data_IF_610466665306
#
_entry.id   IF_610466665306
#
_cell.length_a   1.000
_cell.length_b   1.000
_cell.length_c   1.000
_cell.angle_alpha   90.00
_cell.angle_beta   90.00
_cell.angle_gamma   90.00
#
_symmetry.space_group_name_H-M   'P 1'
#
loop_
_entity.id
_entity.type
_entity.pdbx_description
1 polymer ?
#
# COMPACT_ATOMS: atom_id res chain seq x y z
N UNK A 1 -11.86 8.80 27.02
CA UNK A 1 -12.43 8.28 25.60
C UNK A 1 -12.73 9.26 24.80
N UNK A 2 -12.43 10.06 23.78
CA UNK A 2 -12.58 10.85 23.00
C UNK A 2 -13.72 10.21 22.16
N UNK A 3 -14.83 9.94 21.90
CA UNK A 3 -15.93 9.59 20.72
C UNK A 3 -15.79 10.45 19.82
N UNK A 4 -14.99 9.66 18.49
CA UNK A 4 -15.16 10.21 17.27
C UNK A 4 -16.39 10.53 16.50
N UNK A 5 -17.10 11.38 15.79
CA UNK A 5 -18.24 11.27 14.94
C UNK A 5 -18.13 10.52 13.82
N UNK A 6 -18.90 9.46 13.31
CA UNK A 6 -19.09 9.14 12.13
C UNK A 6 -18.26 9.36 10.45
N UNK A 7 -18.58 11.23 10.74
CA UNK A 7 -17.98 11.94 10.12
C UNK A 7 -16.34 12.00 9.91
N UNK A 8 -15.67 12.19 11.27
CA UNK A 8 -14.78 12.31 11.69
C UNK A 8 -13.70 10.47 11.51
N UNK A 9 -14.57 9.20 11.82
CA UNK A 9 -14.16 8.42 11.33
C UNK A 9 -14.19 8.07 9.75
N UNK A 10 -15.17 8.62 9.09
CA UNK A 10 -15.00 8.07 7.52
C UNK A 10 -14.23 9.02 6.90
N UNK A 11 -13.79 10.66 7.31
CA UNK A 11 -12.44 11.46 6.91
C UNK A 11 -11.12 10.69 6.88
N UNK A 12 -11.16 10.31 8.53
CA UNK A 12 -9.64 9.04 8.13
C UNK A 12 -9.58 8.02 7.44
N UNK A 13 -10.94 7.27 7.57
CA UNK A 13 -10.69 6.10 6.99
C UNK A 13 -10.27 6.62 5.30
N UNK A 14 -11.23 7.34 4.56
CA UNK A 14 -10.64 7.91 3.22
C UNK A 14 -9.43 8.08 3.05
N UNK A 15 -8.75 9.44 4.09
CA UNK A 15 -7.24 9.54 3.86
C UNK A 15 -6.52 8.51 4.40
N UNK A 16 -6.71 7.29 5.06
CA UNK A 16 -5.78 5.91 5.18
C UNK A 16 -6.07 5.35 3.69
N UNK A 17 -7.34 5.38 3.44
CA UNK A 17 -7.31 4.31 2.10
C UNK A 17 -6.66 5.15 0.96
N UNK A 18 -6.87 6.01 0.93
CA UNK A 18 -5.89 7.07 -0.11
C UNK A 18 -4.20 7.03 -0.16
N UNK A 19 -4.09 6.90 1.10
CA UNK A 19 -2.15 6.90 1.57
C UNK A 19 -2.20 5.25 1.02
N UNK A 20 -2.89 4.17 1.30
CA UNK A 20 -2.53 3.06 1.22
C UNK A 20 -2.88 2.81 -0.55
N UNK A 21 -3.84 2.67 -1.10
CA UNK A 21 -3.63 2.63 -2.42
C UNK A 21 -2.67 3.68 -3.79
N UNK A 22 -1.99 4.81 -3.07
CA UNK A 22 -0.58 5.44 -3.09
C UNK A 22 0.25 4.99 -2.74
N UNK A 23 0.33 4.24 -2.29
CA UNK A 23 1.81 3.99 -1.32
C UNK A 23 1.93 2.06 -2.36
N UNK A 24 1.01 1.86 -2.70
CA UNK A 24 0.82 0.90 -3.93
C UNK A 24 1.57 0.92 -5.29
N UNK A 25 1.16 2.41 -5.55
CA UNK A 25 0.96 2.30 -6.70
C UNK A 25 2.49 3.26 -6.98
N UNK A 26 3.19 3.87 -5.88
CA UNK A 26 4.44 4.40 -5.91
C UNK A 26 5.31 3.18 -6.42
N UNK A 27 5.59 2.16 -5.30
CA UNK A 27 6.22 1.65 -5.30
C UNK A 27 5.92 0.62 -6.75
N UNK A 28 5.45 -0.08 -6.77
CA UNK A 28 4.39 -0.71 -8.49
C UNK A 28 5.10 -0.11 -9.52
N UNK A 29 5.09 1.26 -9.45
CA UNK A 29 5.53 2.45 -10.90
C UNK A 29 6.93 2.62 -10.31
N UNK A 30 7.82 2.75 -9.19
CA UNK A 30 9.26 2.45 -9.15
C UNK A 30 9.73 1.18 -9.68
N UNK A 31 9.09 0.32 -10.06
CA UNK A 31 9.29 -1.01 -10.50
C UNK A 31 9.14 -1.39 -12.02
N UNK A 32 8.76 -0.23 -12.95
CA UNK A 32 8.81 -0.05 -13.89
C UNK A 32 7.23 -0.47 -14.49
N UNK A 33 6.50 -0.74 -13.47
CA UNK A 33 4.93 -1.19 -14.32
C UNK A 33 4.10 0.58 -14.20
N UNK A 34 3.09 0.49 -14.28
CA UNK A 34 2.01 0.94 -14.19
C UNK A 34 0.39 0.80 -13.30
N UNK A 35 -0.24 1.68 -12.99
CA UNK A 35 -0.94 1.28 -12.73
C UNK A 35 -2.34 2.25 -12.45
N UNK A 36 -3.37 2.66 -11.92
CA UNK A 36 -4.37 3.42 -11.45
C UNK A 36 -4.75 3.16 -9.96
N UNK A 37 -4.73 3.76 -9.23
CA UNK A 37 -5.39 3.88 -7.72
C UNK A 37 -6.75 4.58 -7.53
N UNK A 38 -7.47 3.83 -7.57
CA UNK A 38 -9.18 4.46 -7.42
C UNK A 38 -9.55 4.46 -5.57
N UNK A 39 -10.34 5.33 -5.20
CA UNK A 39 -10.99 5.07 -4.09
C UNK A 39 -12.36 5.64 -4.24
N UNK A 40 -13.47 4.88 -3.50
CA UNK A 40 -14.73 5.34 -3.39
C UNK A 40 -15.58 5.05 -2.37
N UNK A 41 -16.67 5.60 -1.91
CA UNK A 41 -17.44 5.42 -0.80
C UNK A 41 -18.30 3.95 -1.05
N UNK A 42 -17.76 3.39 0.17
CA UNK A 42 -18.51 1.86 0.51
C UNK A 42 -20.44 2.54 0.76
N UNK A 43 -21.15 1.82 -0.08
CA UNK A 43 -21.88 1.53 -0.13
C UNK A 43 -23.15 0.60 0.76
N UNK A 44 -22.22 -0.31 1.27
CA UNK A 44 -22.93 -1.58 2.27
C UNK A 44 -23.84 -1.34 3.17
N UNK A 45 -23.75 0.17 3.66
CA UNK A 45 -24.67 0.81 4.87
C UNK A 45 -24.10 -0.22 6.25
N UNK A 46 -23.46 -1.04 6.17
CA UNK A 46 -22.67 -1.20 7.75
C UNK A 46 -22.22 -0.87 8.10
N UNK A 47 -22.28 -0.33 9.98
CA UNK A 47 -21.51 0.30 10.29
C UNK A 47 -20.29 -0.39 10.70
N UNK A 48 -20.29 -1.81 10.86
CA UNK A 48 -18.91 -2.79 10.92
C UNK A 48 -17.99 -2.93 9.56
N UNK A 49 -18.14 -1.80 8.49
CA UNK A 49 -17.55 -1.96 7.67
C UNK A 49 -16.39 -0.54 7.81
N UNK A 50 -15.67 -0.70 6.64
CA UNK A 50 -15.29 0.98 6.53
C UNK A 50 -16.03 1.67 5.45
N UNK A 51 -16.16 2.87 5.99
CA UNK A 51 -16.79 3.93 5.08
C UNK A 51 -16.46 4.15 3.65
N UNK A 52 -14.87 4.01 3.45
CA UNK A 52 -14.04 3.82 1.83
C UNK A 52 -13.75 2.73 1.42
N UNK A 53 -13.67 2.56 0.45
CA UNK A 53 -12.50 1.34 -0.21
C UNK A 53 -11.99 2.05 -1.16
N UNK A 54 -10.43 1.30 -1.54
CA UNK A 54 -9.90 1.52 -2.19
C UNK A 54 -9.56 0.61 -3.28
N UNK A 55 -8.44 0.56 -4.60
CA UNK A 55 -7.88 -0.32 -5.21
C UNK A 55 -7.22 -0.07 -6.00
N UNK A 56 -5.70 0.05 -5.97
CA UNK A 56 -4.91 -0.20 -7.08
C UNK A 56 -5.50 -1.40 -8.04
N UNK A 57 -5.28 -0.33 -9.50
CA UNK A 57 -5.39 -1.63 -10.82
C UNK A 57 -3.85 -1.81 -11.67
N UNK A 58 -2.90 -2.36 -11.37
CA UNK A 58 -2.07 -2.51 -12.23
C UNK A 58 -2.64 -2.58 -14.49
N UNK A 59 -1.86 -1.93 -14.70
CA UNK A 59 -2.07 -2.21 -16.10
C UNK A 59 -0.93 -3.10 -16.74
N UNK A 60 0.35 -2.20 -16.77
CA UNK A 60 1.44 -3.14 -17.08
C UNK A 60 2.16 -3.69 -15.70
N UNK A 61 2.75 -4.60 -16.18
CA UNK A 61 3.51 -5.85 -14.84
C UNK A 61 5.02 -5.11 -15.25
N UNK A 62 5.87 -4.80 -13.73
CA UNK A 62 7.21 -4.98 -13.95
C UNK A 62 8.17 -5.99 -14.54
N UNK A 63 7.87 -7.25 -13.77
CA UNK A 63 8.28 -8.49 -14.45
C UNK A 63 8.26 -8.16 -16.12
N UNK A 64 6.65 -8.13 -16.63
CA UNK A 64 6.91 -8.24 -18.40
C UNK A 64 7.26 -6.89 -18.43
N UNK A 65 7.36 -5.62 -18.76
CA UNK A 65 8.10 -4.24 -18.98
C UNK A 65 9.38 -4.58 -18.61
N UNK A 66 9.92 -5.05 -17.61
CA UNK A 66 11.23 -5.33 -18.09
C UNK A 66 11.96 -6.51 -19.31
N UNK A 67 11.24 -8.05 -19.11
CA UNK A 67 11.25 -8.36 -20.40
C UNK A 67 11.49 -8.27 -21.70
N UNK A 68 10.48 -7.27 -21.43
CA UNK A 68 10.40 -6.62 -23.19
C UNK A 68 11.58 -5.58 -23.20
N UNK A 69 11.45 -4.67 -22.41
CA UNK A 69 12.85 -3.83 -22.68
C UNK A 69 14.47 -4.50 -23.05
N UNK A 70 14.54 -5.41 -22.46
CA UNK A 70 15.68 -6.05 -22.53
C UNK A 70 15.85 -7.16 -23.95
N UNK A 71 14.29 -7.77 -24.72
CA UNK A 71 14.48 -8.23 -25.43
C UNK A 71 14.65 -7.51 -26.46
N UNK A 72 14.25 -6.32 -26.80
CA UNK A 72 14.00 -5.07 -27.56
C UNK A 72 15.69 -4.43 -27.31
N UNK A 73 16.97 -5.09 -26.74
CA UNK A 73 18.07 -4.06 -26.13
C UNK A 73 17.60 -2.99 -25.82
N UNK A 74 17.01 -2.55 -25.32
CA UNK A 74 17.25 -1.51 -23.93
C UNK A 74 17.48 -1.93 -22.84
N UNK A 75 18.15 -0.87 -22.27
CA UNK A 75 18.33 -0.87 -21.06
C UNK A 75 17.55 -1.08 -19.86
N UNK A 76 17.33 -1.77 -18.82
CA UNK A 76 15.84 -2.14 -17.82
C UNK A 76 16.37 -1.84 -16.29
N UNK A 77 16.36 -0.91 -16.03
CA UNK A 77 16.16 -1.02 -14.11
C UNK A 77 16.05 -2.52 -13.90
N UNK A 78 17.04 -2.94 -12.82
CA UNK A 78 16.94 -4.20 -11.79
C UNK A 78 15.84 -3.91 -11.36
N UNK A 79 15.12 -5.42 -11.10
CA UNK A 79 13.91 -5.73 -10.08
C UNK A 79 14.17 -6.34 -9.44
N UNK A 80 14.37 -6.05 -8.16
CA UNK A 80 14.24 -7.03 -7.12
C UNK A 80 13.08 -8.22 -6.53
N UNK A 81 14.12 -9.19 -7.07
CA UNK A 81 13.55 -10.25 -6.20
C UNK A 81 12.45 -10.59 -5.64
N UNK A 82 12.35 -9.91 -4.57
CA UNK A 82 10.86 -9.59 -3.91
C UNK A 82 10.23 -8.54 -4.13
N UNK A 83 10.38 -8.21 -5.30
CA UNK A 83 9.20 -7.14 -5.75
C UNK A 83 8.19 -6.74 -5.02
N UNK A 84 7.57 -8.30 -5.22
CA UNK A 84 5.71 -8.24 -5.30
C UNK A 84 5.44 -8.06 -3.51
N UNK A 85 6.13 -8.54 -2.69
CA UNK A 85 6.44 -8.87 -1.70
C UNK A 85 6.49 -7.57 -1.50
N UNK A 86 7.39 -6.32 -1.34
CA UNK A 86 7.75 -4.98 -1.44
C UNK A 86 6.60 -4.23 -1.52
N UNK A 87 5.72 -4.56 -2.73
CA UNK A 87 4.59 -3.74 -3.45
C UNK A 87 3.27 -4.48 -2.01
N UNK A 88 3.08 -5.04 -1.82
CA UNK A 88 2.16 -5.83 -1.44
C UNK A 88 1.87 -5.83 0.05
N UNK A 89 3.11 -5.31 0.94
CA UNK A 89 3.35 -4.52 2.29
C UNK A 89 3.11 -2.94 2.06
N UNK A 90 3.29 -2.24 1.16
CA UNK A 90 3.10 -0.94 0.55
C UNK A 90 2.15 0.10 1.13
N UNK A 91 1.10 -0.88 0.99
CA UNK A 91 -0.13 -0.03 1.64
C UNK A 91 -0.07 0.14 2.99
N UNK A 92 -0.23 -0.66 3.93
CA UNK A 92 -0.31 -1.05 5.29
C UNK A 92 0.91 -0.22 5.90
N UNK A 93 2.38 -0.15 4.80
CA UNK A 93 3.54 0.51 5.76
C UNK A 93 3.18 2.01 5.04
N UNK A 94 2.36 2.59 4.21
CA UNK A 94 1.98 4.39 3.84
C UNK A 94 1.09 4.57 5.03
N UNK A 95 0.26 3.73 5.30
CA UNK A 95 -0.26 3.91 6.49
C UNK A 95 0.15 4.13 8.20
N UNK A 96 1.10 3.38 7.85
CA UNK A 96 2.00 3.86 9.81
C UNK A 96 3.01 4.67 9.49
N UNK A 97 3.27 5.10 7.67
CA UNK A 97 4.36 6.25 7.70
C UNK A 97 2.62 7.41 8.00
N UNK A 98 2.01 7.77 7.39
CA UNK A 98 1.24 8.71 7.48
C UNK A 98 0.48 9.26 9.22
N UNK A 99 0.40 8.14 9.73
CA UNK A 99 0.01 7.91 11.13
C UNK A 99 1.15 8.76 12.09
N UNK A 100 2.33 8.68 11.52
CA UNK A 100 3.43 9.79 12.59
C UNK A 100 3.72 8.58 13.76
N UNK A 101 3.24 7.94 14.03
CA UNK A 101 3.19 7.35 15.58
C UNK A 101 4.55 6.74 15.73
N UNK A 102 5.35 6.95 14.92
CA UNK A 102 6.94 5.96 14.27
C UNK A 102 7.67 6.07 13.83
N UNK A 103 9.07 6.72 13.61
CA UNK A 103 9.66 6.86 12.90
C UNK A 103 10.72 5.23 12.45
N UNK A 104 10.60 4.30 13.45
CA UNK A 104 11.42 3.11 13.82
C UNK A 104 10.92 2.13 12.54
N UNK A 105 11.47 1.51 11.59
CA UNK A 105 11.19 0.30 10.92
C UNK A 105 10.56 -0.87 11.28
N UNK A 106 11.62 -1.02 12.61
CA UNK A 106 11.10 -2.31 13.68
C UNK A 106 9.84 -2.25 14.15
N UNK A 107 9.79 -1.35 14.79
CA UNK A 107 8.21 -0.82 15.38
C UNK A 107 6.94 -0.94 14.29
N UNK A 108 7.00 -0.65 12.94
CA UNK A 108 6.37 -0.71 11.69
C UNK A 108 6.24 -1.96 11.04
N UNK A 109 7.89 -2.93 11.10
CA UNK A 109 7.20 -4.46 11.13
C UNK A 109 6.22 -5.16 12.03
N UNK A 110 6.42 -4.70 13.34
CA UNK A 110 5.84 -5.32 14.49
C UNK A 110 4.30 -4.66 14.09
N UNK A 111 4.06 -3.69 13.90
CA UNK A 111 2.84 -2.96 13.34
C UNK A 111 2.29 -3.87 12.39
N UNK A 112 2.90 -4.19 11.59
CA UNK A 112 2.59 -4.52 10.01
C UNK A 112 1.76 -6.31 10.40
N UNK A 113 2.80 -6.98 11.10
CA UNK A 113 2.63 -8.35 11.75
C UNK A 113 1.03 -8.43 12.41
N UNK A 114 1.25 -7.56 12.99
CA UNK A 114 -0.16 -7.28 14.37
C UNK A 114 -1.43 -7.13 13.40
N UNK A 115 -1.57 -5.95 12.56
CA UNK A 115 -2.61 -5.84 11.34
C UNK A 115 -2.82 -6.99 10.51
N UNK A 116 -1.48 -7.33 10.06
CA UNK A 116 -1.93 -9.08 9.33
C UNK A 116 -2.61 -10.46 10.41
N UNK A 117 -2.31 -10.38 11.32
CA UNK A 117 -2.86 -11.06 12.14
C UNK A 117 -4.30 -10.45 13.14
N UNK A 118 -4.34 -9.59 12.55
CA UNK A 118 -6.18 -9.33 12.70
C UNK A 118 -6.97 -9.25 12.13
N UNK A 119 -6.36 -9.55 10.50
CA UNK A 119 -7.36 -9.51 9.25
C UNK A 119 -7.29 -8.03 8.73
N UNK A 120 -6.78 -7.20 9.16
CA UNK A 120 -7.13 -6.23 8.37
C UNK A 120 -5.76 -5.74 6.91
N UNK A 121 -5.17 -6.89 6.67
CA UNK A 121 -4.53 -6.92 5.46
C UNK A 121 -5.31 -7.93 4.50
N UNK A 122 -5.75 -7.13 3.31
CA UNK A 122 -6.15 -7.50 2.35
C UNK A 122 -5.71 -8.98 1.65
N UNK A 123 -6.59 -9.56 0.76
CA UNK A 123 -6.58 -10.74 0.46
C UNK A 123 -5.14 -11.06 -0.63
N UNK A 124 -5.84 -9.80 -1.45
CA UNK A 124 -4.66 -8.98 -2.35
C UNK A 124 -3.27 -8.98 -2.22
N UNK A 125 -3.05 -8.18 -0.68
CA UNK A 125 -1.92 -7.66 -0.49
C UNK A 125 -1.03 -9.01 0.66
N UNK A 126 -1.72 -9.86 0.73
CA UNK A 126 -1.03 -10.94 1.42
C UNK A 126 -0.67 -12.03 0.16
N UNK A 127 -1.49 -11.97 -1.22
CA UNK A 127 -1.23 -12.73 -2.03
C UNK A 127 -0.05 -12.63 -2.67
N UNK A 128 0.27 -10.91 -2.79
CA UNK A 128 1.57 -10.40 -3.54
C UNK A 128 2.41 -10.64 -2.63
N UNK A 129 2.37 -10.78 -0.98
CA UNK A 129 3.65 -11.01 0.43
C UNK A 129 4.11 -12.55 -0.31
N UNK A 130 2.96 -13.63 -0.80
CA UNK A 130 2.81 -14.77 -0.44
C UNK A 130 2.96 -15.65 0.96
N UNK A 131 2.52 -14.52 1.50
CA UNK A 131 1.50 -15.30 2.85
C UNK A 131 0.31 -15.69 2.60
N UNK A 132 0.41 -17.35 2.69
CA UNK A 132 -1.07 -18.26 2.81
C UNK A 132 -1.36 -18.50 3.87
N UNK A 133 -0.58 -18.46 4.84
CA UNK A 133 -1.03 -19.15 6.57
C UNK A 133 -0.30 -17.35 7.21
N UNK A 134 -1.61 -16.95 7.57
CA UNK A 134 -1.91 -15.14 8.83
C UNK A 134 -0.72 -15.53 10.06
N UNK A 135 -0.97 -17.04 10.46
CA UNK A 135 0.02 -17.12 11.77
C UNK A 135 1.14 -17.23 11.41
N UNK A 136 1.82 -18.33 10.42
CA UNK A 136 2.93 -18.43 9.97
C UNK A 136 3.73 -17.04 9.54
N UNK A 137 2.95 -15.93 9.46
CA UNK A 137 3.23 -14.22 8.43
C UNK A 137 4.86 -14.28 9.36
N UNK A 138 6.41 -14.46 8.45
CA UNK A 138 7.27 -14.34 9.15
C UNK A 138 8.22 -13.47 8.23
N UNK A 139 7.48 -12.36 8.35
CA UNK A 139 8.40 -11.17 7.59
C UNK A 139 9.61 -10.75 8.34
N UNK A 140 10.77 -10.79 7.40
CA UNK A 140 11.99 -10.44 7.60
C UNK A 140 12.07 -8.96 8.21
N UNK A 141 12.29 -8.37 9.41
CA UNK A 141 12.34 -6.98 9.68
C UNK A 141 13.18 -5.94 8.10
N UNK A 142 14.53 -6.59 7.76
CA UNK A 142 14.88 -6.38 6.31
C UNK A 142 14.78 -6.12 5.00
N UNK A 143 13.25 -6.73 5.45
CA UNK A 143 12.28 -6.55 3.96
C UNK A 143 11.34 -5.19 4.38
N UNK A 144 11.32 -4.97 5.16
CA UNK A 144 9.96 -3.91 5.96
C UNK A 144 10.82 -2.94 6.23
N UNK A 145 11.91 -3.15 6.40
CA UNK A 145 13.19 -1.84 6.17
C UNK A 145 13.38 -1.06 5.06
N UNK A 146 13.59 -2.12 3.94
CA UNK A 146 13.77 -1.68 2.57
C UNK A 146 12.17 -0.69 1.99
N UNK A 147 10.80 -1.53 2.68
CA UNK A 147 9.97 -1.00 1.73
C UNK A 147 9.75 0.32 2.54
N UNK A 148 9.48 0.59 3.65
CA UNK A 148 9.55 1.94 4.65
C UNK A 148 10.78 2.76 3.84
N UNK A 149 12.21 2.43 3.30
CA UNK A 149 12.98 3.21 3.10
C UNK A 149 12.65 3.85 2.17
N UNK A 150 12.20 3.10 0.71
CA UNK A 150 11.49 3.34 -0.40
C UNK A 150 10.54 4.11 -0.79
N UNK A 151 9.18 4.02 0.46
CA UNK A 151 7.66 4.48 0.82
C UNK A 151 8.38 5.66 1.47
N UNK A 152 9.40 6.24 2.21
CA UNK A 152 10.14 7.41 2.70
C UNK A 152 10.95 8.56 1.24
N UNK A 153 11.87 8.06 0.74
CA UNK A 153 12.37 8.25 -0.63
C UNK A 153 11.31 8.95 -1.67
N UNK A 154 9.96 8.34 -1.62
CA UNK A 154 8.74 8.27 -2.84
C UNK A 154 7.88 9.26 -1.69
N UNK A 155 8.08 9.42 -0.85
CA UNK A 155 6.57 10.36 -0.08
C UNK A 155 5.95 11.44 -0.71
N UNK A 156 6.61 12.17 -1.25
CA UNK A 156 6.19 13.32 -1.97
C UNK A 156 5.10 13.20 -3.34
N UNK A 157 5.22 11.90 -4.07
CA UNK A 157 4.39 11.29 -4.67
C UNK A 157 3.56 10.84 -4.22
N UNK A 158 3.79 9.84 -2.94
CA UNK A 158 2.96 9.40 -2.47
C UNK A 158 1.59 9.99 -2.10
N UNK A 159 2.32 11.69 -1.14
CA UNK A 159 1.26 12.38 -1.10
C UNK A 159 0.47 13.09 -2.05
N UNK A 160 1.63 13.05 -2.72
CA UNK A 160 0.39 13.88 -4.07
C UNK A 160 -0.66 13.39 -4.73
N UNK A 161 -0.14 11.64 -4.75
CA UNK A 161 -1.71 10.55 -5.58
C UNK A 161 -2.96 10.62 -4.37
N UNK A 162 -2.36 10.77 -2.97
CA UNK A 162 -3.02 10.51 -2.40
C UNK A 162 -4.34 11.77 -2.05
N UNK A 163 -3.25 13.29 -2.13
CA UNK A 163 -4.61 14.42 -2.03
C UNK A 163 -5.02 13.89 -3.20
N UNK A 164 -4.73 13.52 -4.54
CA UNK A 164 -5.57 13.27 -6.03
C UNK A 164 -6.83 12.77 -5.27
N UNK A 165 -6.42 11.48 -5.12
CA UNK A 165 -7.37 10.31 -4.85
C UNK A 165 -8.67 11.13 -3.79
N UNK A 166 -8.29 12.08 -2.33
CA UNK A 166 -8.95 12.35 -1.79
C UNK A 166 -10.16 13.26 -2.21
N UNK A 167 -9.47 13.90 -3.38
CA UNK A 167 -10.56 15.55 -4.36
C UNK A 167 -11.27 14.65 -5.02
N UNK A 168 -10.79 13.39 -5.82
CA UNK A 168 -11.84 13.10 -6.67
C UNK A 168 -12.61 11.92 -6.10
N UNK A 169 -12.43 11.81 -5.05
CA UNK A 169 -13.68 11.05 -3.93
C UNK A 169 -14.66 11.98 -3.65
N UNK A 170 -14.60 13.41 -3.54
CA UNK A 170 -15.29 14.31 -3.11
C UNK A 170 -15.82 14.64 -4.08
N UNK A 171 -16.09 14.43 -5.09
CA UNK A 171 -16.34 15.14 -6.50
C UNK A 171 -17.44 14.35 -7.10
#
# INVERSE_FOLDING_TARGET
>A
MIDFTEEQIAARELRNTAYHEAGHKMLYERFGGAGDAVVWKNDSGNPDESAWLGQFRPRTCPEVMRTIALNHGFAAPELPANWKMLVGMAGLLAEEILSGETDDAGAMADSLVLKISFGDASASDLALMGVTDIESCGLSYEVVDEAVRMLREGWPVVQEEAEYLIKSAAS
#
